data_IF_955169059351
#
_entry.id   IF_955169059351
#
_cell.length_a   1.000
_cell.length_b   1.000
_cell.length_c   1.000
_cell.angle_alpha   90.00
_cell.angle_beta   90.00
_cell.angle_gamma   90.00
#
_symmetry.space_group_name_H-M   'P 1'
#
loop_
_entity.id
_entity.type
_entity.pdbx_description
1 polymer ?
#
# COMPACT_ATOMS: atom_id res chain seq x y z
N UNK A 1 10.00 19.32 -20.09
CA UNK A 1 10.29 17.91 -19.34
C UNK A 1 10.54 17.89 -17.81
N UNK A 2 9.52 17.48 -17.29
CA UNK A 2 9.52 17.20 -15.63
C UNK A 2 10.24 15.84 -15.01
N UNK A 3 11.54 16.29 -14.52
CA UNK A 3 11.92 15.11 -13.85
C UNK A 3 11.49 14.83 -12.75
N UNK A 4 10.23 13.40 -13.00
CA UNK A 4 9.66 12.62 -12.18
C UNK A 4 10.87 12.12 -11.03
N UNK A 5 10.43 13.11 -9.85
CA UNK A 5 10.85 13.08 -8.74
C UNK A 5 10.79 11.46 -8.16
N UNK A 6 11.81 11.17 -8.34
CA UNK A 6 12.12 9.65 -7.82
C UNK A 6 12.09 9.15 -6.76
N UNK A 7 12.20 10.21 -5.74
CA UNK A 7 12.34 10.04 -4.49
C UNK A 7 10.88 9.18 -3.76
N UNK A 8 11.16 8.86 -2.78
CA UNK A 8 10.14 8.35 -1.67
C UNK A 8 9.61 9.19 -0.98
N UNK A 9 8.28 8.90 -0.92
CA UNK A 9 7.01 10.05 -0.48
C UNK A 9 6.59 9.84 0.59
N UNK A 10 6.54 10.53 1.66
CA UNK A 10 5.59 10.42 2.80
C UNK A 10 4.72 11.21 3.70
N UNK A 11 4.11 11.25 4.33
CA UNK A 11 3.30 12.00 5.17
C UNK A 11 4.02 12.86 5.40
N UNK A 12 4.91 12.95 6.51
CA UNK A 12 5.89 14.09 7.10
C UNK A 12 6.84 13.05 7.37
N UNK A 13 8.41 13.97 7.66
CA UNK A 13 9.80 13.37 7.69
C UNK A 13 9.90 12.23 8.71
N UNK A 14 10.68 11.49 8.84
CA UNK A 14 10.45 10.38 9.49
C UNK A 14 10.79 10.72 11.03
N UNK A 15 11.40 11.30 11.42
CA UNK A 15 11.33 11.71 13.12
C UNK A 15 10.22 12.14 13.48
N UNK A 16 8.63 12.79 12.74
CA UNK A 16 7.37 13.09 12.71
C UNK A 16 6.65 12.27 12.39
N UNK A 17 6.94 10.72 12.03
CA UNK A 17 5.85 9.44 11.93
C UNK A 17 5.10 8.67 12.62
N UNK A 18 4.08 8.35 13.00
CA UNK A 18 3.67 7.42 14.03
C UNK A 18 4.01 5.98 14.09
N UNK A 19 4.22 5.99 12.79
CA UNK A 19 4.62 4.75 11.84
C UNK A 19 5.52 4.51 10.95
N UNK A 20 6.37 3.98 10.63
CA UNK A 20 7.39 4.14 9.17
C UNK A 20 7.82 2.46 8.83
N UNK A 21 7.52 2.11 7.53
CA UNK A 21 8.24 0.64 7.09
C UNK A 21 8.36 0.79 5.76
N UNK A 22 9.43 0.44 5.67
CA UNK A 22 10.14 0.78 4.15
C UNK A 22 10.80 -1.28 3.96
N UNK A 23 9.93 -1.65 3.06
CA UNK A 23 10.34 -2.94 2.69
C UNK A 23 10.51 -3.11 0.71
N UNK A 24 11.62 -3.43 0.43
CA UNK A 24 12.14 -3.75 -0.80
C UNK A 24 12.47 -5.07 -1.53
N UNK A 25 12.41 -5.63 -2.70
CA UNK A 25 12.46 -6.78 -3.46
C UNK A 25 13.28 -6.47 -4.47
N UNK A 26 14.42 -7.37 -5.23
CA UNK A 26 14.56 -7.40 -7.19
C UNK A 26 13.82 -7.92 -7.71
N UNK A 27 13.26 -7.83 -8.21
CA UNK A 27 12.50 -8.19 -9.30
C UNK A 27 13.18 -8.68 -10.52
N UNK A 28 13.16 -10.08 -11.03
CA UNK A 28 13.69 -10.33 -12.52
C UNK A 28 13.25 -9.92 -13.80
N UNK A 29 12.90 -8.86 -14.03
CA UNK A 29 12.53 -7.76 -15.11
C UNK A 29 11.29 -6.30 -14.22
N UNK A 30 11.95 -5.30 -14.99
CA UNK A 30 10.86 -4.28 -15.22
C UNK A 30 9.49 -4.30 -15.46
N UNK A 31 8.51 -3.96 -14.10
CA UNK A 31 7.10 -3.82 -14.42
C UNK A 31 6.64 -1.82 -13.78
N UNK A 32 5.31 -1.86 -14.15
CA UNK A 32 4.92 -0.63 -13.92
C UNK A 32 4.44 -0.89 -12.33
N UNK A 33 4.39 0.33 -11.27
CA UNK A 33 3.97 0.09 -9.64
C UNK A 33 2.52 -0.16 -9.81
N UNK A 34 1.27 0.36 -10.95
CA UNK A 34 0.33 -0.52 -11.21
C UNK A 34 0.00 -2.16 -11.24
N UNK A 35 1.12 -2.19 -12.11
CA UNK A 35 1.34 -3.74 -12.17
C UNK A 35 1.50 -4.10 -10.96
N UNK A 36 2.19 -4.07 -10.09
CA UNK A 36 3.15 -4.35 -9.01
C UNK A 36 1.40 -4.39 -8.16
N UNK A 37 0.80 -3.59 -8.07
CA UNK A 37 -0.18 -2.99 -6.80
C UNK A 37 -1.21 -4.43 -7.43
N UNK A 38 -1.28 -4.56 -8.30
CA UNK A 38 -2.59 -5.51 -9.29
C UNK A 38 -2.07 -6.97 -8.91
N UNK A 39 -1.00 -7.22 -9.01
CA UNK A 39 -0.35 -8.74 -8.84
C UNK A 39 -0.30 -8.87 -7.20
N UNK A 40 0.20 -8.13 -6.67
CA UNK A 40 0.16 -7.97 -4.85
C UNK A 40 -1.22 -7.91 -4.20
N UNK A 41 -2.41 -7.40 -4.69
CA UNK A 41 -3.54 -7.20 -4.03
C UNK A 41 -4.49 -8.41 -4.62
N UNK A 42 -4.11 -8.80 -6.50
CA UNK A 42 -4.75 -10.38 -7.21
C UNK A 42 -4.75 -11.50 -6.18
N UNK A 43 -6.43 -11.70 -5.78
CA UNK A 43 -6.05 -12.98 -4.81
C UNK A 43 -7.00 -12.84 -3.57
N UNK A 44 -7.73 -13.91 -3.39
CA UNK A 44 -8.38 -13.68 -1.76
C UNK A 44 -7.11 -13.70 -0.82
N UNK A 45 -7.56 -12.38 0.25
CA UNK A 45 -7.10 -12.13 1.34
C UNK A 45 -7.62 -12.34 2.66
N UNK A 46 -8.24 -13.18 2.95
CA UNK A 46 -8.91 -13.45 4.01
C UNK A 46 -8.62 -12.49 5.18
N UNK A 47 -7.46 -12.92 5.60
CA UNK A 47 -7.09 -12.45 6.80
C UNK A 47 -7.38 -10.82 6.93
N UNK A 48 -6.86 -10.53 5.79
CA UNK A 48 -6.99 -8.39 5.64
C UNK A 48 -8.47 -8.25 5.44
N UNK A 49 -9.08 -9.12 4.80
CA UNK A 49 -10.89 -8.55 5.16
C UNK A 49 -11.47 -8.87 6.63
N UNK A 50 -10.95 -9.95 7.13
CA UNK A 50 -10.94 -10.43 8.40
C UNK A 50 -10.73 -9.17 9.33
N UNK A 51 -9.41 -8.73 9.62
CA UNK A 51 -8.73 -7.41 10.31
C UNK A 51 -9.35 -6.46 9.99
N UNK A 52 -9.81 -5.86 8.59
CA UNK A 52 -11.02 -4.67 8.04
C UNK A 52 -12.47 -5.13 8.64
N UNK A 53 -12.94 -6.10 8.42
CA UNK A 53 -14.42 -6.32 9.28
C UNK A 53 -13.98 -5.88 11.00
N UNK A 54 -13.16 -6.46 11.34
CA UNK A 54 -13.13 -6.64 12.74
C UNK A 54 -13.13 -4.62 13.15
N UNK A 55 -12.04 -3.88 12.38
CA UNK A 55 -11.86 -3.00 12.69
C UNK A 55 -13.47 -2.12 11.98
N UNK A 56 -13.59 -2.26 11.41
CA UNK A 56 -14.82 -1.67 10.60
C UNK A 56 -15.94 -1.52 11.54
N UNK A 57 -15.93 -3.01 12.60
CA UNK A 57 -17.00 -2.97 13.61
C UNK A 57 -17.22 -2.05 15.16
N UNK A 58 -15.38 -1.90 15.15
CA UNK A 58 -14.77 -0.93 15.98
C UNK A 58 -15.42 -0.04 15.64
N UNK A 59 -14.90 0.57 14.04
CA UNK A 59 -14.98 2.05 13.94
C UNK A 59 -16.51 2.49 13.86
N UNK A 60 -17.63 1.51 14.00
CA UNK A 60 -19.14 1.89 13.39
C UNK A 60 -19.36 2.72 14.42
N UNK A 61 -18.77 2.72 15.97
CA UNK A 61 -18.98 3.84 17.09
C UNK A 61 -18.32 4.92 17.03
N UNK A 62 -17.36 5.37 16.29
CA UNK A 62 -16.84 6.47 15.88
C UNK A 62 -16.82 7.01 14.43
N UNK A 63 -17.78 6.47 13.75
CA UNK A 63 -18.06 7.14 12.39
C UNK A 63 -17.40 7.53 11.21
N UNK A 64 -15.89 6.16 11.37
CA UNK A 64 -14.80 5.98 10.62
C UNK A 64 -15.28 5.31 9.36
N UNK A 65 -14.77 6.02 8.21
CA UNK A 65 -14.89 5.51 6.59
C UNK A 65 -14.79 4.23 6.76
N UNK A 66 -15.72 3.11 6.40
CA UNK A 66 -16.16 2.07 5.93
C UNK A 66 -14.85 1.50 5.02
N UNK A 67 -13.89 0.39 5.14
CA UNK A 67 -12.59 0.01 4.30
C UNK A 67 -13.58 -1.84 3.72
N UNK A 68 -14.26 -1.52 2.58
CA UNK A 68 -14.68 -2.83 2.27
C UNK A 68 -13.69 -4.06 1.58
N UNK A 69 -12.47 -3.99 1.82
CA UNK A 69 -11.35 -4.37 1.79
C UNK A 69 -11.07 -4.11 0.50
N UNK A 70 -9.99 -5.15 -0.56
CA UNK A 70 -9.54 -5.17 -1.67
C UNK A 70 -10.58 -6.15 -2.68
N UNK A 71 -10.60 -5.32 -3.70
CA UNK A 71 -11.74 -5.82 -5.12
C UNK A 71 -11.24 -7.14 -5.50
N UNK A 72 -9.57 -7.30 -5.58
CA UNK A 72 -9.28 -8.12 -6.36
C UNK A 72 -9.16 -7.81 -8.08
N UNK A 73 -9.69 -6.94 -7.87
CA UNK A 73 -10.33 -6.50 -9.75
C UNK A 73 -8.74 -5.96 -10.34
N UNK A 74 -8.20 -6.57 -11.24
CA UNK A 74 -7.30 -5.87 -12.08
C UNK A 74 -7.66 -4.51 -13.02
N UNK A 75 -7.00 -3.81 -12.27
CA UNK A 75 -6.92 -2.29 -13.05
C UNK A 75 -5.96 -1.69 -13.77
N UNK A 76 -6.37 -1.66 -15.28
CA UNK A 76 -5.54 -1.46 -16.17
C UNK A 76 -5.19 0.04 -16.46
N UNK A 77 -6.16 0.94 -15.88
CA UNK A 77 -5.66 2.18 -16.23
C UNK A 77 -6.02 3.31 -14.73
N UNK A 78 -5.20 3.89 -14.20
CA UNK A 78 -5.68 4.83 -12.80
C UNK A 78 -4.32 6.26 -13.33
N UNK A 79 -5.34 7.21 -12.55
CA UNK A 79 -4.68 8.79 -12.58
C UNK A 79 -5.11 9.28 -11.23
N UNK A 80 -4.56 10.39 -10.73
CA UNK A 80 -4.84 11.05 -9.23
C UNK A 80 -6.14 11.38 -9.14
N UNK A 81 -6.73 10.98 -7.82
CA UNK A 81 -8.13 11.39 -8.08
C UNK A 81 -8.88 9.95 -7.92
N UNK A 82 -8.52 9.15 -8.71
CA UNK A 82 -9.02 7.68 -8.57
C UNK A 82 -9.20 6.90 -7.50
N UNK A 83 -9.48 5.98 -7.32
CA UNK A 83 -9.61 5.14 -6.07
C UNK A 83 -9.19 3.49 -6.87
N UNK A 84 -8.21 3.47 -5.87
CA UNK A 84 -7.79 1.85 -5.93
C UNK A 84 -8.00 1.40 -4.65
N UNK A 85 -9.16 0.41 -4.39
CA UNK A 85 -10.35 -0.35 -3.45
C UNK A 85 -10.48 1.18 -3.21
N UNK A 86 -9.86 1.03 -1.23
CA UNK A 86 -10.12 2.18 -0.40
C UNK A 86 -9.55 3.15 -0.23
N UNK A 87 -7.83 3.09 -1.00
CA UNK A 87 -7.12 4.40 -1.45
C UNK A 87 -7.65 5.15 -2.16
N UNK A 88 -7.26 6.30 -1.53
CA UNK A 88 -7.25 7.56 -2.87
C UNK A 88 -5.85 7.86 -3.93
N UNK A 89 -6.01 7.33 -4.93
CA UNK A 89 -4.43 7.68 -5.84
C UNK A 89 -4.29 9.13 -5.67
N UNK A 90 -3.38 9.42 -4.97
CA UNK A 90 -2.70 10.75 -4.70
C UNK A 90 -1.76 11.44 -6.12
N UNK A 91 -0.84 10.17 -6.49
CA UNK A 91 -0.07 10.59 -7.80
C UNK A 91 0.12 8.93 -8.37
N UNK A 92 0.41 9.42 -9.53
CA UNK A 92 0.92 8.07 -10.40
C UNK A 92 1.67 8.81 -11.47
N UNK A 93 3.14 8.16 -11.36
CA UNK A 93 3.95 8.29 -12.54
C UNK A 93 4.60 6.68 -12.83
N UNK A 94 5.68 6.99 -14.41
CA UNK A 94 5.65 5.69 -14.64
C UNK A 94 6.26 4.80 -14.06
N UNK A 95 7.27 5.24 -12.40
CA UNK A 95 8.19 4.62 -12.11
C UNK A 95 7.50 4.69 -10.07
N UNK A 96 6.57 4.97 -9.95
CA UNK A 96 5.41 5.55 -8.94
C UNK A 96 4.57 5.35 -8.83
N UNK A 97 3.64 4.91 -7.63
CA UNK A 97 2.22 5.63 -7.29
C UNK A 97 2.21 5.56 -5.85
N UNK A 98 1.59 6.14 -5.83
CA UNK A 98 1.21 6.87 -4.19
C UNK A 98 -0.71 6.81 -4.48
N UNK A 99 -0.51 5.94 -2.56
CA UNK A 99 -2.20 5.52 -2.21
C UNK A 99 -1.76 6.60 -0.86
N UNK A 100 -3.41 7.00 -0.69
CA UNK A 100 -3.40 7.52 0.62
C UNK A 100 -4.53 7.06 1.08
N UNK A 101 -4.86 7.16 2.56
CA UNK A 101 -6.12 7.09 3.54
C UNK A 101 -5.84 8.13 4.74
N UNK A 102 -7.45 8.80 4.07
CA UNK A 102 -7.20 10.41 5.73
C UNK A 102 -8.39 9.72 6.17
N UNK A 103 -8.47 10.18 7.71
CA UNK A 103 -9.35 9.03 8.39
C UNK A 103 -9.32 10.04 9.79
N UNK A 104 -10.40 9.60 10.84
CA UNK A 104 -10.31 10.46 12.02
C UNK A 104 -9.27 10.73 12.58
N UNK A 105 -9.00 9.54 12.66
CA UNK A 105 -8.16 8.78 13.73
C UNK A 105 -6.64 9.05 13.11
N UNK A 106 -6.29 8.51 11.85
CA UNK A 106 -4.75 8.65 11.28
C UNK A 106 -5.11 8.61 9.76
N UNK A 107 -3.54 9.27 9.03
CA UNK A 107 -3.74 9.15 7.92
C UNK A 107 -2.63 8.09 7.90
N UNK A 108 -3.14 7.47 6.54
CA UNK A 108 -1.98 6.81 5.81
C UNK A 108 -1.27 7.37 4.31
N UNK A 109 0.01 6.68 3.49
CA UNK A 109 0.60 6.61 2.08
C UNK A 109 1.40 5.52 2.61
N UNK A 110 1.16 4.76 1.60
CA UNK A 110 1.76 3.95 0.85
C UNK A 110 2.18 4.42 -0.35
N UNK A 111 3.58 4.42 -0.72
CA UNK A 111 4.36 4.66 -1.66
C UNK A 111 5.36 3.29 -2.11
N UNK A 112 4.41 3.29 -3.58
CA UNK A 112 5.51 1.92 -4.13
C UNK A 112 6.41 3.05 -5.31
N UNK A 113 7.67 2.23 -5.51
CA UNK A 113 8.81 3.18 -6.18
C UNK A 113 9.31 1.89 -7.08
N UNK A 114 9.90 1.99 -8.25
CA UNK A 114 10.37 0.92 -8.83
C UNK A 114 11.18 1.74 -9.55
N UNK A 115 12.43 1.44 -9.01
CA UNK A 115 13.76 2.09 -9.53
C UNK A 115 14.80 0.58 -9.95
N UNK A 116 15.93 0.72 -10.82
CA UNK A 116 16.76 -0.58 -10.98
C UNK A 116 15.87 -1.57 -11.13
N UNK A 117 14.80 -1.99 -11.45
CA UNK A 117 14.52 -3.58 -11.00
C UNK A 117 13.81 -3.40 -9.46
N UNK A 118 14.24 -2.94 -8.67
CA UNK A 118 13.74 -2.96 -7.65
C UNK A 118 12.41 -2.28 -7.35
N UNK A 119 11.34 -2.97 -6.32
CA UNK A 119 10.25 -2.67 -6.16
C UNK A 119 10.30 -2.14 -5.01
N UNK A 120 10.57 -0.67 -4.30
CA UNK A 120 10.27 -0.59 -2.76
C UNK A 120 8.93 -0.35 -2.51
N UNK A 121 8.66 -0.41 -1.53
CA UNK A 121 7.09 -0.51 -0.73
C UNK A 121 7.39 0.45 0.99
N UNK A 122 6.46 1.70 0.59
CA UNK A 122 6.99 2.61 1.89
C UNK A 122 5.69 2.77 2.70
N UNK A 123 5.53 2.18 3.93
CA UNK A 123 3.96 2.75 4.35
C UNK A 123 4.75 4.23 5.50
N UNK A 124 3.96 5.27 5.57
CA UNK A 124 3.93 6.07 6.54
C UNK A 124 2.70 5.96 7.38
N UNK A 125 2.51 6.56 8.66
CA UNK A 125 1.50 6.59 9.37
C UNK A 125 1.63 7.82 10.58
N UNK A 126 0.47 8.89 10.41
CA UNK A 126 0.23 9.76 11.36
C UNK A 126 -0.92 9.75 11.80
N UNK A 127 -0.97 9.46 13.67
CA UNK A 127 -2.06 9.27 13.97
C UNK A 127 -2.58 10.51 14.51
N UNK A 128 -4.07 10.77 14.65
CA UNK A 128 -4.73 11.84 15.19
C UNK A 128 -4.75 12.10 16.52
N UNK A 129 -5.09 10.83 17.57
CA UNK A 129 -5.70 10.94 18.83
C UNK A 129 -4.95 9.29 19.11
N UNK A 130 -5.65 8.97 20.46
CA UNK A 130 -5.17 7.97 21.30
C UNK A 130 -5.90 6.46 21.15
N UNK A 131 -6.78 6.98 20.10
CA UNK A 131 -7.35 5.50 19.48
C UNK A 131 -6.56 5.04 18.64
N UNK A 132 -6.05 6.52 17.29
CA UNK A 132 -5.21 5.81 16.22
C UNK A 132 -4.00 5.48 16.52
N UNK A 133 -3.31 5.45 17.62
CA UNK A 133 -2.43 4.88 18.22
C UNK A 133 -2.48 3.91 18.60
N UNK A 134 -3.47 3.36 19.43
CA UNK A 134 -3.32 1.97 20.16
C UNK A 134 -4.36 1.52 18.82
N UNK A 135 -4.42 1.59 17.78
CA UNK A 135 -5.20 0.89 16.45
C UNK A 135 -3.52 0.26 15.80
N UNK A 136 -2.58 1.28 16.00
CA UNK A 136 -1.21 1.41 15.31
C UNK A 136 -0.27 -0.28 16.04
N UNK A 137 -0.59 -0.21 17.13
CA UNK A 137 -0.22 -1.56 18.09
C UNK A 137 -0.18 -2.89 17.53
N UNK A 138 -1.38 -3.48 17.15
CA UNK A 138 -1.45 -4.49 16.53
C UNK A 138 -1.45 -4.37 14.65
N UNK A 139 -1.67 -3.20 14.04
CA UNK A 139 -1.58 -3.11 12.38
C UNK A 139 -0.28 -2.84 11.89
N UNK A 140 0.92 -2.12 13.28
CA UNK A 140 1.62 -2.20 12.46
C UNK A 140 2.68 -3.62 11.92
N UNK A 141 2.65 -4.31 13.36
CA UNK A 141 3.35 -5.34 12.71
C UNK A 141 2.60 -6.52 11.42
N UNK A 142 1.42 -6.13 11.73
CA UNK A 142 0.89 -7.18 10.71
C UNK A 142 0.89 -7.10 9.38
N UNK A 143 0.67 -5.46 9.59
CA UNK A 143 1.05 -4.73 7.98
C UNK A 143 2.83 -5.10 7.47
N UNK A 144 3.67 -4.86 8.24
CA UNK A 144 5.11 -5.50 7.80
C UNK A 144 4.89 -7.01 7.53
N UNK A 145 4.54 -8.22 7.88
CA UNK A 145 4.08 -9.12 7.46
C UNK A 145 3.18 -9.41 5.94
N UNK A 146 2.66 -8.67 5.78
CA UNK A 146 1.47 -8.49 4.95
C UNK A 146 2.36 -7.66 3.55
N UNK A 147 3.31 -7.21 3.48
CA UNK A 147 3.77 -6.56 2.72
C UNK A 147 5.00 -7.48 2.29
N UNK A 148 5.28 -8.04 3.21
CA UNK A 148 6.61 -9.31 2.93
C UNK A 148 6.29 -10.15 2.54
N UNK A 149 5.21 -10.59 2.53
CA UNK A 149 4.46 -11.63 1.92
C UNK A 149 3.63 -11.25 0.49
N UNK A 150 3.22 -10.28 0.33
CA UNK A 150 2.55 -9.08 -1.13
C UNK A 150 4.17 -9.13 -2.27
N UNK A 151 5.41 -8.90 -1.57
CA UNK A 151 6.61 -8.48 -2.08
C UNK A 151 7.21 -10.45 -2.47
N UNK A 152 7.41 -10.88 -1.49
CA UNK A 152 7.53 -12.28 -2.07
C UNK A 152 6.59 -13.07 -3.19
N UNK A 153 5.21 -13.31 -2.92
CA UNK A 153 4.79 -13.60 -3.85
C UNK A 153 4.48 -13.02 -5.16
N UNK A 154 4.78 -11.47 -5.14
CA UNK A 154 4.96 -10.87 -6.24
C UNK A 154 6.26 -11.44 -7.13
N UNK A 155 7.17 -11.50 -6.39
CA UNK A 155 8.47 -11.98 -7.18
C UNK A 155 8.72 -13.21 -7.84
N UNK A 156 7.67 -14.49 -6.78
CA UNK A 156 7.79 -15.80 -7.62
C UNK A 156 6.61 -15.51 -8.67
N UNK A 157 5.71 -14.82 -8.94
CA UNK A 157 4.95 -14.49 -9.96
C UNK A 157 5.35 -14.25 -11.28
N UNK A 158 6.41 -12.93 -11.27
CA UNK A 158 7.43 -12.61 -12.05
C UNK A 158 8.25 -13.81 -12.28
N UNK A 159 9.06 -14.83 -11.27
CA UNK A 159 9.47 -15.50 -12.07
C UNK A 159 8.94 -16.55 -12.94
N UNK A 160 7.91 -16.96 -12.80
CA UNK A 160 7.44 -17.66 -13.27
C UNK A 160 6.89 -17.09 -14.82
N UNK A 161 6.66 -15.89 -15.16
CA UNK A 161 6.65 -15.55 -16.22
C UNK A 161 7.48 -15.90 -17.01
N UNK A 162 8.83 -15.28 -16.27
CA UNK A 162 10.50 -14.97 -16.94
C UNK A 162 10.71 -16.49 -18.03
N UNK A 163 10.30 -17.77 -16.81
CA UNK A 163 10.15 -19.01 -17.25
C UNK A 163 9.96 -19.83 -18.16
N UNK A 164 8.00 -18.88 -18.71
CA UNK A 164 7.39 -19.32 -19.26
C UNK A 164 7.24 -18.80 -20.55
N UNK A 165 8.01 -17.79 -20.95
CA UNK A 165 8.50 -17.25 -22.50
C UNK A 165 9.59 -17.71 -23.20
#
# INVERSE_FOLDING_TARGET
>A
MQEADSSIRTLKPSGELDYYDHQSILLPFAITPLEAWNIATGGPKPILKLAFKVRDMISSRFDVQRIGGFSGSKVETVQAGDRLDFFLVEDVAPNRLILTVRDRHLDVMICLLIKDCVLSVTASVVTHNAFGRAYMLPVGPVHKIIVKRDLMHLAKVLTRRSTSG
#
